data_IF_731915937608
#
_entry.id   IF_731915937608
#
_cell.length_a   1.000
_cell.length_b   1.000
_cell.length_c   1.000
_cell.angle_alpha   90.00
_cell.angle_beta   90.00
_cell.angle_gamma   90.00
#
_symmetry.space_group_name_H-M   'P 1'
#
loop_
_entity.id
_entity.type
_entity.pdbx_description
1 polymer ?
#
# COMPACT_ATOMS: atom_id res chain seq x y z
N UNK A 1 7.46 -33.62 1.29
CA UNK A 1 7.18 -32.69 2.75
C UNK A 1 7.97 -31.95 2.48
N UNK A 2 7.54 -30.49 1.88
CA UNK A 2 7.95 -29.27 2.13
C UNK A 2 7.19 -28.18 2.93
N UNK A 3 8.29 -27.69 4.09
CA UNK A 3 7.45 -26.97 5.18
C UNK A 3 7.27 -25.63 4.08
N UNK A 4 6.64 -25.54 3.91
CA UNK A 4 5.96 -24.08 3.42
C UNK A 4 5.77 -23.03 5.04
N UNK A 5 7.30 -22.16 4.66
CA UNK A 5 7.44 -21.42 5.58
C UNK A 5 6.19 -20.30 5.39
N UNK A 6 5.21 -20.47 6.33
CA UNK A 6 4.34 -19.43 6.39
C UNK A 6 5.05 -17.52 5.92
N UNK A 7 5.47 -17.15 4.57
CA UNK A 7 5.84 -16.17 4.36
C UNK A 7 5.40 -14.84 4.63
N UNK A 8 5.48 -14.18 5.84
CA UNK A 8 5.01 -12.84 6.60
C UNK A 8 4.45 -12.18 5.19
N UNK A 9 2.91 -12.55 4.75
CA UNK A 9 2.39 -11.34 3.47
C UNK A 9 1.93 -10.14 3.74
N UNK A 10 2.51 -9.43 5.64
CA UNK A 10 2.79 -7.75 5.95
C UNK A 10 3.79 -7.49 4.91
N UNK A 11 4.77 -8.29 4.60
CA UNK A 11 6.14 -7.83 4.06
C UNK A 11 6.17 -7.93 2.61
N UNK A 12 6.46 -6.67 1.73
CA UNK A 12 6.35 -6.41 0.29
C UNK A 12 7.14 -7.44 -0.48
N UNK A 13 7.24 -8.19 -1.19
CA UNK A 13 8.25 -9.08 -1.56
C UNK A 13 8.92 -8.80 -2.56
N UNK A 14 8.94 -7.22 -3.08
CA UNK A 14 9.74 -6.54 -3.78
C UNK A 14 10.48 -5.88 -3.58
N UNK A 15 10.68 -5.38 -2.08
CA UNK A 15 11.48 -4.45 -1.42
C UNK A 15 12.00 -5.27 -0.20
N UNK A 16 11.20 -6.06 0.89
CA UNK A 16 11.16 -6.26 2.05
C UNK A 16 10.82 -5.76 2.94
N UNK A 17 10.20 -4.60 2.48
CA UNK A 17 9.94 -3.44 3.94
C UNK A 17 8.46 -4.00 4.36
N UNK A 18 7.75 -3.82 5.69
CA UNK A 18 6.98 -3.76 6.20
C UNK A 18 6.07 -3.08 5.06
N UNK A 19 4.58 -3.39 5.49
CA UNK A 19 3.42 -2.48 4.51
C UNK A 19 2.77 -1.75 5.55
N UNK A 20 1.95 -1.04 5.28
CA UNK A 20 0.86 -0.36 6.32
C UNK A 20 -0.48 -0.99 5.79
N UNK A 21 -1.40 -0.88 6.80
CA UNK A 21 -2.65 -0.83 6.81
C UNK A 21 -3.31 0.48 6.14
N UNK A 22 -4.09 -0.20 5.04
CA UNK A 22 -4.90 1.02 4.03
C UNK A 22 -6.36 0.48 4.33
N UNK A 23 -7.35 1.55 4.55
CA UNK A 23 -8.49 1.90 4.59
C UNK A 23 -8.67 1.58 3.30
N UNK A 24 -10.11 -0.05 2.53
CA UNK A 24 -10.89 0.05 1.69
C UNK A 24 -11.92 1.41 1.84
N UNK A 25 -11.81 2.47 0.55
CA UNK A 25 -12.88 3.43 1.00
C UNK A 25 -14.02 2.47 0.24
N UNK A 26 -15.63 2.95 0.91
CA UNK A 26 -16.47 2.40 1.07
C UNK A 26 -17.08 2.40 -0.60
N UNK A 27 -16.47 3.24 -1.37
CA UNK A 27 -16.83 3.06 -2.73
C UNK A 27 -16.15 2.06 -3.59
N UNK A 28 -15.28 1.37 -3.05
CA UNK A 28 -14.16 0.38 -3.94
C UNK A 28 -15.56 -0.80 -4.00
N UNK A 29 -15.18 -1.63 -4.73
CA UNK A 29 -15.78 -3.04 -5.13
C UNK A 29 -15.02 -3.70 -4.39
N UNK A 30 -14.26 -3.72 -3.34
CA UNK A 30 -13.53 -5.13 -2.07
C UNK A 30 -14.41 -4.98 -1.36
N UNK A 31 -14.79 -5.78 -0.69
CA UNK A 31 -15.34 -6.76 0.34
C UNK A 31 -14.86 -6.27 1.58
N UNK A 32 -13.38 -6.08 1.83
CA UNK A 32 -12.66 -5.86 3.25
C UNK A 32 -12.19 -4.61 3.57
N UNK A 33 -12.35 -4.47 4.78
CA UNK A 33 -11.97 -3.68 5.84
C UNK A 33 -10.74 -2.56 5.57
N UNK A 34 -10.01 -3.43 4.81
CA UNK A 34 -8.18 -2.56 4.43
C UNK A 34 -7.13 -3.47 4.17
N UNK A 35 -6.93 -3.16 3.29
CA UNK A 35 -5.39 -4.12 2.63
C UNK A 35 -4.23 -3.54 3.27
N UNK A 36 -3.13 -4.71 3.04
CA UNK A 36 -1.80 -3.90 3.29
C UNK A 36 -1.34 -3.39 2.21
N UNK A 37 -0.81 -1.94 1.85
CA UNK A 37 0.26 -1.87 0.88
C UNK A 37 1.40 -1.33 1.14
N UNK A 38 2.28 -1.43 -0.10
CA UNK A 38 3.91 -1.29 0.08
C UNK A 38 3.91 0.81 -0.19
N UNK A 39 3.99 1.30 1.08
CA UNK A 39 3.75 2.84 0.87
C UNK A 39 5.94 3.02 1.08
N UNK A 40 6.68 1.94 0.37
CA UNK A 40 7.68 2.38 0.65
C UNK A 40 7.89 3.08 -0.78
N UNK A 41 8.47 4.49 -0.93
CA UNK A 41 8.90 5.15 -2.07
C UNK A 41 9.93 4.74 -2.90
N UNK A 42 11.02 3.82 -2.40
CA UNK A 42 12.07 3.49 -3.42
C UNK A 42 12.14 1.64 -3.80
N UNK A 43 10.41 1.24 -3.34
CA UNK A 43 10.37 -0.08 -3.69
C UNK A 43 10.48 -0.01 -5.27
N UNK A 44 11.34 -0.92 -5.78
CA UNK A 44 11.66 -1.11 -7.06
C UNK A 44 10.44 -1.14 -8.16
N UNK A 45 9.53 -2.24 -7.63
CA UNK A 45 8.35 -2.05 -7.93
C UNK A 45 7.49 -0.85 -8.33
N UNK A 46 7.35 -0.19 -7.26
CA UNK A 46 6.79 1.15 -7.64
C UNK A 46 7.71 2.14 -8.42
N UNK A 47 9.00 2.05 -8.57
CA UNK A 47 9.90 3.33 -9.26
C UNK A 47 9.58 2.11 -10.55
N UNK A 48 9.66 1.43 -10.58
CA UNK A 48 9.53 1.16 -12.74
C UNK A 48 8.40 1.12 -13.12
N UNK A 49 7.40 1.54 -12.21
CA UNK A 49 6.06 1.18 -12.66
C UNK A 49 5.98 2.62 -12.97
N UNK A 50 6.57 3.52 -12.57
CA UNK A 50 6.26 4.88 -12.97
C UNK A 50 6.97 4.98 -14.57
N UNK A 51 7.93 4.60 -14.63
CA UNK A 51 8.79 4.84 -15.55
C UNK A 51 7.87 3.20 -17.14
N UNK A 52 7.59 2.33 -16.76
CA UNK A 52 6.73 1.80 -17.50
C UNK A 52 5.24 2.64 -18.23
N UNK A 53 4.91 3.10 -17.01
CA UNK A 53 3.31 3.23 -17.34
C UNK A 53 3.66 5.05 -18.15
N UNK A 54 4.99 5.59 -18.15
CA UNK A 54 5.08 7.16 -18.61
C UNK A 54 5.46 6.59 -20.48
N UNK A 55 6.65 5.51 -20.34
CA UNK A 55 7.29 4.97 -21.74
C UNK A 55 5.96 3.70 -22.29
N UNK A 56 4.97 3.43 -22.06
CA UNK A 56 4.06 2.66 -22.35
C UNK A 56 2.77 3.23 -22.95
N UNK A 57 2.26 4.03 -21.84
CA UNK A 57 0.64 5.14 -22.24
C UNK A 57 1.56 6.56 -21.92
N UNK A 58 2.58 6.98 -22.24
CA UNK A 58 2.59 8.30 -21.55
C UNK A 58 1.92 8.81 -20.32
N UNK A 59 1.90 8.23 -19.42
CA UNK A 59 0.59 8.42 -18.00
C UNK A 59 1.83 8.48 -17.05
N UNK A 60 1.32 9.40 -16.55
CA UNK A 60 2.02 9.90 -14.67
C UNK A 60 1.70 8.72 -14.32
N UNK A 61 1.79 7.42 -14.14
CA UNK A 61 1.24 6.77 -13.00
C UNK A 61 1.86 5.57 -12.59
N UNK A 62 1.53 5.25 -11.24
CA UNK A 62 2.24 3.73 -11.23
C UNK A 62 1.53 2.60 -10.40
N UNK A 63 2.02 1.26 -10.21
CA UNK A 63 1.36 0.73 -8.88
C UNK A 63 2.17 0.70 -7.57
N UNK A 64 1.34 0.43 -6.04
CA UNK A 64 2.56 0.13 -5.22
C UNK A 64 1.69 -1.89 -5.22
N UNK A 65 2.21 -2.79 -4.62
CA UNK A 65 1.91 -3.96 -3.94
C UNK A 65 0.96 -3.74 -2.96
N UNK A 66 0.06 -4.16 -3.15
CA UNK A 66 -1.11 -5.01 -1.84
C UNK A 66 -1.40 -6.48 -1.83
N UNK A 67 -1.59 -6.81 -0.57
CA UNK A 67 -2.68 -8.01 -0.20
C UNK A 67 -3.62 -7.45 0.60
N UNK A 68 -4.59 -8.56 0.46
CA UNK A 68 -6.03 -8.92 0.68
C UNK A 68 -5.73 -9.78 2.07
N UNK A 69 -5.70 -9.20 3.24
CA UNK A 69 -5.64 -10.43 4.39
C UNK A 69 -6.74 -11.54 4.26
N UNK A 70 -8.14 -11.08 4.01
CA UNK A 70 -9.50 -11.91 3.82
C UNK A 70 -9.26 -13.16 2.69
N UNK A 71 -8.79 -12.64 1.52
CA UNK A 71 -9.07 -13.33 0.42
C UNK A 71 -7.68 -14.37 0.38
N UNK A 72 -6.72 -13.15 0.92
CA UNK A 72 -5.06 -14.12 0.72
C UNK A 72 -4.69 -13.64 -0.38
N UNK A 73 -5.27 -12.55 -1.66
CA UNK A 73 -5.16 -12.45 -2.79
C UNK A 73 -3.89 -11.30 -2.67
N UNK A 74 -2.97 -11.04 -3.76
CA UNK A 74 -1.90 -9.85 -3.71
C UNK A 74 -1.99 -9.43 -5.15
N UNK A 75 -2.27 -8.07 -5.56
CA UNK A 75 -2.20 -7.22 -6.97
C UNK A 75 -1.62 -5.93 -6.65
N UNK A 76 -1.40 -5.62 -8.11
CA UNK A 76 -0.77 -3.83 -8.12
C UNK A 76 -2.15 -3.27 -7.16
N UNK A 77 -1.90 -2.01 -6.99
CA UNK A 77 -2.98 -1.00 -6.88
C UNK A 77 -2.49 -0.01 -7.34
N UNK A 78 -3.12 0.59 -8.42
CA UNK A 78 -3.00 1.93 -9.32
C UNK A 78 -2.49 3.42 -8.55
N UNK A 79 -1.42 4.35 -8.82
CA UNK A 79 -1.44 5.50 -7.84
C UNK A 79 -0.51 6.07 -8.67
N UNK A 80 -1.72 7.82 -9.04
CA UNK A 80 -1.42 8.89 -9.69
C UNK A 80 -0.30 9.84 -9.11
N UNK A 81 0.15 9.90 -8.12
CA UNK A 81 1.22 10.71 -7.10
C UNK A 81 1.87 9.99 -6.13
N UNK A 82 2.90 10.20 -5.38
CA UNK A 82 3.70 9.52 -4.49
C UNK A 82 2.66 9.55 -3.37
N UNK A 83 1.84 10.42 -2.95
CA UNK A 83 0.65 10.98 -1.71
C UNK A 83 -0.31 10.03 -2.16
N UNK A 84 -0.98 9.78 -3.03
CA UNK A 84 -2.05 8.75 -3.45
C UNK A 84 -1.69 7.41 -2.25
N UNK A 85 -3.43 7.37 -1.76
CA UNK A 85 -3.80 5.96 -0.92
C UNK A 85 -2.70 6.34 0.23
N UNK A 86 -2.30 7.84 0.35
CA UNK A 86 -1.38 7.81 2.11
C UNK A 86 -2.81 8.55 2.91
N UNK A 87 -3.75 9.14 2.27
CA UNK A 87 -4.74 9.33 3.46
C UNK A 87 -5.26 8.56 4.03
N UNK A 88 -5.49 7.14 3.68
CA UNK A 88 -6.16 6.39 4.09
C UNK A 88 -5.52 4.87 4.42
N UNK A 89 -4.34 5.78 5.12
CA UNK A 89 -3.33 4.22 5.96
C UNK A 89 -4.23 4.69 7.26
N UNK A 90 -4.40 3.18 7.78
CA UNK A 90 -4.32 3.20 9.07
C UNK A 90 -3.29 3.29 9.70
N UNK A 91 -2.45 4.66 10.38
CA UNK A 91 -1.40 4.41 11.72
C UNK A 91 -2.04 3.84 12.64
N UNK A 92 -1.26 2.90 13.37
CA UNK A 92 -1.48 2.42 14.41
C UNK A 92 -0.91 3.27 15.08
N UNK A 93 -1.50 4.21 15.66
CA UNK A 93 -1.54 6.01 16.80
C UNK A 93 -0.36 5.00 17.87
N UNK A 94 0.61 5.77 17.32
CA UNK A 94 1.26 5.44 19.16
C UNK A 94 1.04 7.45 19.53
N UNK A 95 -0.21 6.97 20.61
CA UNK A 95 -0.73 8.06 21.22
C UNK A 95 -1.16 9.85 20.88
N UNK A 96 -2.31 10.04 21.53
CA UNK A 96 -2.85 11.12 21.42
C UNK A 96 -2.11 12.04 22.12
N UNK A 97 -3.12 13.33 22.35
CA UNK A 97 -2.72 14.10 23.44
C UNK A 97 -1.75 15.93 22.70
N UNK A 98 -2.02 16.85 22.78
CA UNK A 98 -3.22 17.98 23.39
C UNK A 98 -3.48 18.97 21.88
N UNK A 99 -4.42 19.36 22.05
CA UNK A 99 -5.06 20.22 22.29
C UNK A 99 -5.22 21.38 23.17
N UNK A 100 -4.18 22.67 22.71
CA UNK A 100 -4.86 24.02 23.51
C UNK A 100 -4.10 25.24 22.78
N UNK A 101 -5.21 26.07 21.87
CA UNK A 101 -5.89 26.88 22.22
C UNK A 101 -4.88 28.62 22.85
N UNK A 102 -5.41 29.39 21.79
CA UNK A 102 -4.92 30.63 21.69
C UNK A 102 -3.44 31.68 22.30
N UNK A 103 -3.29 32.40 21.41
CA UNK A 103 -3.34 33.79 21.68
C UNK A 103 -3.43 34.47 20.45
#
# INVERSE_FOLDING_TARGET
MTEEKAVDKTVCPHCGHKMKKWKVPPESTWTNEYHWICFNDDCPYYRKGWKWMEEKYEQRASYRHSYNPETGQTGPIPVWSPNALKSGILEEDEDGTERNSET
#
